data_IF_737862877995
#
_entry.id   IF_737862877995
#
_cell.length_a   1.000
_cell.length_b   1.000
_cell.length_c   1.000
_cell.angle_alpha   90.00
_cell.angle_beta   90.00
_cell.angle_gamma   90.00
#
_symmetry.space_group_name_H-M   'P 1'
#
loop_
_entity.id
_entity.type
_entity.pdbx_description
1 polymer ?
#
# COMPACT_ATOMS: atom_id res chain seq x y z
N UNK A 1 -13.99 -5.83 0.33
CA UNK A 1 -12.96 -5.69 1.38
C UNK A 1 -11.94 -5.15 1.23
N UNK A 2 -11.18 -4.40 1.81
CA UNK A 2 -9.93 -3.39 1.65
C UNK A 2 -8.73 -3.65 1.98
N UNK A 3 -7.56 -4.18 1.40
CA UNK A 3 -6.51 -4.97 1.79
C UNK A 3 -5.47 -4.10 1.29
N UNK A 4 -4.21 -4.61 2.19
CA UNK A 4 -2.86 -3.80 1.77
C UNK A 4 -1.67 -4.44 1.57
N UNK A 5 -0.98 -4.47 0.40
CA UNK A 5 -0.08 -5.36 0.03
C UNK A 5 1.06 -5.55 1.03
N UNK A 6 1.62 -6.17 1.31
CA UNK A 6 2.67 -6.42 2.42
C UNK A 6 4.18 -5.79 1.84
N UNK A 7 4.18 -5.79 1.03
CA UNK A 7 5.47 -5.33 0.35
C UNK A 7 5.71 -3.93 -0.30
N UNK A 8 4.78 -3.35 -1.11
CA UNK A 8 4.60 -2.22 -1.19
C UNK A 8 3.85 -0.82 -0.53
N UNK A 9 2.69 -1.88 -0.03
CA UNK A 9 1.48 -1.17 1.32
C UNK A 9 0.55 -0.52 0.64
N UNK A 10 0.71 -0.66 -0.89
CA UNK A 10 -0.79 0.13 -1.42
C UNK A 10 -1.87 -1.10 -0.71
N UNK A 11 -3.06 0.49 -0.56
CA UNK A 11 -4.28 -0.24 -0.23
C UNK A 11 -4.86 -0.66 -1.49
N UNK A 12 -5.42 -1.76 -1.59
CA UNK A 12 -6.67 -1.86 -2.44
C UNK A 12 -7.47 -2.90 -2.45
N UNK A 13 -8.93 -2.87 -2.99
CA UNK A 13 -10.14 -3.37 -2.47
C UNK A 13 -10.69 -4.44 -3.53
N UNK A 14 -9.73 -4.80 -4.72
CA UNK A 14 -10.03 -5.79 -5.56
C UNK A 14 -9.23 -6.19 -5.93
N UNK A 15 -8.96 -7.96 -6.20
CA UNK A 15 -8.02 -8.66 -6.87
C UNK A 15 -6.84 -9.54 -6.09
N UNK A 16 -6.13 -10.15 -6.58
CA UNK A 16 -5.43 -10.88 -5.83
C UNK A 16 -3.88 -10.54 -5.94
N UNK A 17 -3.55 -9.68 -6.71
CA UNK A 17 -1.64 -9.14 -7.00
C UNK A 17 -2.55 -8.16 -7.20
N UNK A 18 -0.77 -7.66 -6.32
CA UNK A 18 -0.62 -5.92 -6.52
C UNK A 18 -0.25 -5.47 -7.49
N UNK A 19 -0.81 -4.51 -8.17
CA UNK A 19 -1.07 -3.83 -9.37
C UNK A 19 0.54 -3.20 -9.65
N UNK A 20 1.00 -2.81 -8.63
CA UNK A 20 2.21 -2.13 -8.58
C UNK A 20 3.52 -2.90 -8.63
N UNK A 21 3.87 -3.64 -7.26
CA UNK A 21 4.87 -4.63 -6.92
C UNK A 21 4.95 -5.90 -7.37
N UNK A 22 3.47 -6.76 -8.45
CA UNK A 22 2.76 -8.27 -7.97
C UNK A 22 3.21 -8.73 -6.92
N UNK A 23 2.99 -8.18 -6.03
CA UNK A 23 3.06 -9.06 -4.60
C UNK A 23 2.01 -9.81 -4.74
N UNK A 24 1.90 -11.07 -3.54
CA UNK A 24 0.55 -11.80 -3.23
C UNK A 24 -0.14 -12.08 -1.84
N UNK A 25 0.60 -11.20 -1.18
CA UNK A 25 0.50 -11.18 -0.06
C UNK A 25 0.27 -10.10 0.65
N UNK A 26 -1.13 -10.50 1.09
CA UNK A 26 -1.88 -8.85 1.65
C UNK A 26 -2.28 -9.57 3.61
N UNK A 27 -2.52 -7.69 3.98
CA UNK A 27 -3.07 -7.69 5.34
C UNK A 27 -4.50 -6.95 4.78
N UNK A 28 -5.49 -7.15 6.33
CA UNK A 28 -6.20 -6.00 6.36
C UNK A 28 -6.05 -5.83 7.96
N UNK A 29 -5.24 -5.43 8.38
CA UNK A 29 -5.15 -5.36 9.61
C UNK A 29 -3.49 -4.04 9.67
N UNK A 30 -3.95 -2.89 9.31
CA UNK A 30 -2.52 -1.70 9.49
C UNK A 30 -3.62 -0.41 10.75
N UNK A 31 -2.20 0.18 10.57
CA UNK A 31 -2.71 1.21 12.35
C UNK A 31 -2.42 2.65 11.43
N UNK A 32 -2.95 2.87 10.51
CA UNK A 32 -2.75 3.87 9.71
C UNK A 32 -2.36 4.04 8.30
N UNK A 33 -2.92 5.45 7.55
CA UNK A 33 -2.55 5.28 6.08
C UNK A 33 -2.39 6.84 6.03
N UNK A 34 -1.70 6.87 4.89
CA UNK A 34 -0.94 8.02 4.12
C UNK A 34 -1.80 7.95 2.60
N UNK A 35 -2.78 9.33 2.00
CA UNK A 35 -2.77 9.14 0.83
C UNK A 35 -2.04 10.08 0.33
N UNK A 36 -1.17 9.34 -1.44
CA UNK A 36 -0.68 10.30 -2.25
C UNK A 36 -1.43 10.72 -3.08
N UNK A 37 -1.31 11.35 -3.57
CA UNK A 37 -2.20 12.75 -4.45
C UNK A 37 -1.00 12.89 -5.49
N UNK A 38 -0.06 13.33 -5.22
CA UNK A 38 1.04 13.67 -5.98
C UNK A 38 2.08 12.61 -5.89
N UNK A 39 2.66 11.35 -6.22
CA UNK A 39 4.07 10.62 -5.62
C UNK A 39 5.24 11.31 -5.91
N UNK A 40 5.11 12.30 -7.41
CA UNK A 40 6.09 12.43 -8.08
C UNK A 40 6.58 14.20 -7.18
N UNK A 41 6.13 14.61 -6.56
CA UNK A 41 6.25 15.54 -6.21
C UNK A 41 6.71 15.91 -4.42
N UNK A 42 5.72 14.68 -3.74
CA UNK A 42 5.50 14.19 -2.49
C UNK A 42 7.42 13.47 -1.95
N UNK A 43 7.44 14.40 -0.96
CA UNK A 43 8.65 14.17 -0.32
C UNK A 43 8.80 12.47 0.95
N UNK A 44 7.52 12.11 1.46
CA UNK A 44 7.17 10.86 1.87
C UNK A 44 7.04 10.37 0.81
N UNK A 45 6.53 10.39 -0.38
CA UNK A 45 6.62 9.27 -1.16
C UNK A 45 7.53 8.99 -1.71
N UNK A 46 8.80 9.84 -1.64
CA UNK A 46 10.23 9.55 -2.15
C UNK A 46 10.78 8.75 -1.10
N UNK A 47 10.61 9.09 -0.19
CA UNK A 47 11.40 8.64 0.98
C UNK A 47 10.87 6.76 1.50
N UNK A 48 9.90 6.83 1.02
CA UNK A 48 9.09 5.43 1.15
C UNK A 48 9.32 4.56 -0.28
N UNK A 49 9.74 5.07 -1.01
CA UNK A 49 9.39 4.52 -2.24
C UNK A 49 8.80 4.75 -3.04
N UNK A 50 7.74 5.44 -3.06
CA UNK A 50 6.41 5.28 -3.86
C UNK A 50 6.36 5.84 -4.55
N UNK A 51 5.79 5.14 -5.76
CA UNK A 51 5.89 6.21 -7.16
C UNK A 51 4.60 6.15 -7.92
N UNK A 52 3.39 5.59 -7.28
CA UNK A 52 2.33 5.43 -8.21
C UNK A 52 1.29 5.98 -6.85
N UNK A 53 0.50 7.17 -6.95
CA UNK A 53 -0.85 8.22 -6.34
C UNK A 53 -1.61 6.73 -5.93
N UNK A 54 -2.27 7.06 -4.81
CA UNK A 54 -3.19 5.96 -4.11
C UNK A 54 -2.60 6.53 -2.56
N UNK A 55 -3.49 5.04 -1.82
CA UNK A 55 -3.74 5.42 -0.42
C UNK A 55 -2.58 3.85 -0.35
N UNK A 56 -1.64 4.28 1.02
CA UNK A 56 -0.77 3.70 1.43
C UNK A 56 -0.71 3.06 2.49
N UNK A 57 -0.88 1.85 3.20
CA UNK A 57 -0.70 1.92 4.58
C UNK A 57 0.07 2.00 5.58
N UNK A 58 -0.03 2.34 6.95
CA UNK A 58 1.42 2.14 7.86
C UNK A 58 0.90 1.23 8.84
N UNK A 59 1.92 0.50 9.23
CA UNK A 59 2.52 -0.16 10.44
C UNK A 59 1.39 -1.17 10.13
N UNK A 60 2.29 -2.29 9.18
CA UNK A 60 1.26 -3.46 8.78
C UNK A 60 1.28 -4.25 9.94
N UNK A 61 0.20 -4.94 9.63
CA UNK A 61 -0.44 -6.24 10.69
C UNK A 61 -0.32 -7.97 10.45
N UNK A 62 -0.12 -8.42 10.88
CA UNK A 62 0.27 -9.86 10.46
C UNK A 62 -0.99 -10.24 8.87
N UNK A 63 0.28 -10.97 7.93
CA UNK A 63 -0.83 -11.23 6.86
C UNK A 63 -2.37 -11.68 7.22
N UNK A 64 -2.77 -11.74 6.07
CA UNK A 64 -4.20 -12.08 6.60
C UNK A 64 -4.09 -13.24 4.86
N UNK A 65 -3.72 -13.04 4.25
CA UNK A 65 -3.64 -13.96 2.69
C UNK A 65 -2.25 -14.50 2.33
#
# INVERSE_FOLDING_TARGET
MEKACMNCRLIISQGDVCPVCGGTVFTTRWSGYVVVLNAERSEIAKKLGIKVNGAYALHLGEPTS
#
